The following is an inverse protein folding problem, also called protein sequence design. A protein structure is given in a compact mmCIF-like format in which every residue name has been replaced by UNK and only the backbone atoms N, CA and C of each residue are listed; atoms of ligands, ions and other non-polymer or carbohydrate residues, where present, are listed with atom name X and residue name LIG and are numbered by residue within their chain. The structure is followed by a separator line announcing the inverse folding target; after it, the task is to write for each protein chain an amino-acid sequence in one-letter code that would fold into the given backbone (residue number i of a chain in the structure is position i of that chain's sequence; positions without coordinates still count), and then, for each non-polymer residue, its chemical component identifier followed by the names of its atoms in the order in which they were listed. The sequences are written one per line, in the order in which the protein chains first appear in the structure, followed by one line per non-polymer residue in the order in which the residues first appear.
data_IF_837529918958
#
_entry.id   IF_837529918958
#
_cell.length_a   1.000
_cell.length_b   1.000
_cell.length_c   1.000
_cell.angle_alpha   90.00
_cell.angle_beta   90.00
_cell.angle_gamma   90.00
#
_symmetry.space_group_name_H-M   'P 1'
#
loop_
_entity.id
_entity.type
_entity.pdbx_description
1 polymer ?
#
# COMPACT_ATOMS: atom_id res chain seq x y z
N UNK A 1 26.45 7.49 -13.38
CA UNK A 1 25.48 7.58 -14.48
C UNK A 1 23.94 8.30 -14.25
N UNK A 2 23.88 9.59 -14.96
CA UNK A 2 22.55 10.07 -15.00
C UNK A 2 21.45 9.72 -14.88
N UNK A 3 20.75 10.51 -14.53
CA UNK A 3 19.07 9.47 -14.36
C UNK A 3 18.50 9.32 -15.86
N UNK A 4 18.76 10.11 -16.60
CA UNK A 4 18.15 10.53 -18.45
C UNK A 4 18.88 9.41 -18.93
N UNK A 5 19.84 8.68 -18.75
CA UNK A 5 20.82 7.18 -19.12
C UNK A 5 19.79 5.95 -19.49
N UNK A 6 18.70 6.13 -17.59
CA UNK A 6 18.01 4.95 -17.32
C UNK A 6 16.63 4.91 -17.77
N UNK A 7 16.07 6.14 -18.46
CA UNK A 7 14.80 6.17 -18.97
C UNK A 7 15.22 6.09 -20.37
N UNK A 8 15.83 6.17 -21.22
CA UNK A 8 16.26 6.17 -22.47
C UNK A 8 16.04 4.95 -22.74
N UNK A 9 16.93 4.16 -21.75
CA UNK A 9 16.99 2.41 -21.91
C UNK A 9 15.95 1.62 -21.84
N UNK A 10 14.77 2.00 -21.07
CA UNK A 10 13.62 1.33 -21.13
C UNK A 10 12.84 1.71 -22.34
N UNK A 11 12.64 2.90 -22.80
CA UNK A 11 12.30 3.58 -23.87
C UNK A 11 12.60 2.50 -25.50
N UNK A 12 13.88 2.19 -25.52
CA UNK A 12 14.45 1.51 -26.43
C UNK A 12 13.85 -0.12 -26.83
N UNK A 13 13.69 -0.92 -25.64
CA UNK A 13 13.52 -2.05 -25.26
C UNK A 13 11.88 -2.15 -25.59
N UNK A 14 10.68 -1.03 -25.68
CA UNK A 14 9.34 -1.36 -25.86
C UNK A 14 9.19 -1.16 -27.22
N UNK A 15 10.21 -0.38 -28.08
CA UNK A 15 10.05 -0.03 -29.45
C UNK A 15 10.52 -1.22 -29.90
N UNK A 16 11.68 -1.85 -29.71
CA UNK A 16 12.53 -3.21 -29.88
C UNK A 16 10.82 -4.04 -30.77
N UNK A 17 9.97 -4.43 -29.59
CA UNK A 17 9.30 -5.31 -29.75
C UNK A 17 7.72 -5.15 -30.05
N UNK A 18 7.73 -3.98 -31.64
CA UNK A 18 6.97 -3.51 -32.05
C UNK A 18 7.34 -3.88 -33.51
N UNK A 19 8.20 -3.88 -33.86
CA UNK A 19 8.68 -3.90 -35.39
C UNK A 19 9.19 -5.26 -35.74
N UNK A 20 9.02 -6.42 -34.77
CA UNK A 20 9.91 -7.47 -35.49
C UNK A 20 8.82 -8.25 -35.60
N UNK A 21 7.68 -8.11 -36.15
CA UNK A 21 6.45 -9.17 -36.07
C UNK A 21 6.16 -8.76 -37.40
N UNK A 22 6.67 -8.34 -39.06
CA UNK A 22 5.64 -8.27 -39.89
C UNK A 22 6.83 -8.67 -41.62
N UNK A 23 7.52 -9.58 -40.79
CA UNK A 23 7.83 -10.21 -42.43
C UNK A 23 8.53 -11.63 -42.32
N UNK A 24 6.87 -12.44 -42.26
CA UNK A 24 7.36 -13.67 -42.57
C UNK A 24 5.96 -14.74 -43.18
N UNK A 25 5.78 -14.05 -44.22
CA UNK A 25 4.99 -14.89 -45.50
C UNK A 25 4.77 -16.48 -45.40
N UNK A 26 3.88 -17.34 -45.79
CA UNK A 26 3.60 -18.46 -45.69
C UNK A 26 4.35 -19.04 -46.35
N UNK A 27 5.19 -20.31 -46.01
CA UNK A 27 5.69 -21.65 -46.74
C UNK A 27 4.75 -22.40 -46.49
N UNK A 28 4.03 -23.16 -47.70
CA UNK A 28 3.59 -24.23 -47.78
C UNK A 28 4.69 -25.30 -47.79
N UNK A 29 4.52 -25.97 -46.61
CA UNK A 29 5.42 -27.40 -47.40
C UNK A 29 4.81 -28.62 -46.56
N UNK A 30 4.28 -29.68 -47.12
CA UNK A 30 3.58 -30.68 -47.34
C UNK A 30 4.07 -31.51 -46.02
N UNK A 31 2.84 -32.84 -45.42
CA UNK A 31 3.39 -33.34 -44.29
C UNK A 31 3.89 -35.04 -44.48
N UNK A 32 5.30 -35.26 -43.74
CA UNK A 32 5.34 -36.15 -42.97
C UNK A 32 5.64 -36.88 -42.08
N UNK A 33 4.84 -38.12 -41.39
CA UNK A 33 4.42 -38.04 -40.41
C UNK A 33 5.45 -38.98 -39.17
N UNK A 34 5.86 -38.64 -38.32
CA UNK A 34 5.87 -39.06 -37.42
C UNK A 34 5.23 -39.03 -36.03
N UNK A 35 5.28 -39.58 -34.73
CA UNK A 35 4.25 -39.78 -33.91
C UNK A 35 4.44 -39.02 -32.35
N UNK A 36 3.38 -38.45 -32.47
CA UNK A 36 3.37 -37.53 -31.13
C UNK A 36 3.69 -38.19 -30.15
N UNK A 37 4.71 -37.55 -29.46
CA UNK A 37 4.77 -37.78 -27.97
C UNK A 37 4.18 -36.45 -27.43
N UNK A 38 3.11 -37.12 -26.60
CA UNK A 38 2.33 -35.72 -26.00
C UNK A 38 3.69 -35.14 -24.82
N UNK A 39 4.14 -34.12 -25.02
CA UNK A 39 4.48 -33.39 -24.14
C UNK A 39 3.27 -32.52 -23.11
N UNK A 40 2.65 -33.40 -22.24
CA UNK A 40 2.27 -32.66 -21.26
C UNK A 40 2.92 -31.53 -20.73
N UNK A 41 2.88 -30.50 -21.27
CA UNK A 41 3.63 -29.36 -20.73
C UNK A 41 2.46 -28.43 -19.87
N UNK A 42 2.40 -29.22 -18.45
CA UNK A 42 1.27 -28.87 -17.08
C UNK A 42 1.89 -27.17 -16.73
N UNK A 43 1.49 -26.40 -17.69
CA UNK A 43 1.65 -25.16 -17.31
C UNK A 43 0.22 -25.19 -16.40
N UNK A 44 0.55 -24.95 -14.69
CA UNK A 44 0.55 -24.86 -13.80
C UNK A 44 -1.06 -23.03 -14.26
N UNK A 45 -2.53 -23.11 -14.48
CA UNK A 45 -3.31 -21.99 -14.46
C UNK A 45 -2.22 -21.16 -13.16
N UNK A 46 -2.10 -19.97 -14.12
CA UNK A 46 -1.86 -18.94 -13.23
C UNK A 46 -3.19 -18.59 -12.23
N UNK A 47 -2.84 -18.87 -10.96
CA UNK A 47 -3.77 -18.77 -9.77
C UNK A 47 -4.81 -17.78 -9.78
N UNK A 48 -6.09 -17.18 -10.26
CA UNK A 48 -6.45 -15.88 -9.97
C UNK A 48 -6.64 -15.70 -8.65
N UNK A 49 -5.85 -14.83 -7.95
CA UNK A 49 -5.74 -14.51 -6.85
C UNK A 49 -7.04 -14.10 -5.71
N UNK A 50 -7.88 -13.99 -6.60
CA UNK A 50 -9.31 -13.47 -6.15
C UNK A 50 -9.93 -14.51 -5.18
N UNK A 51 -9.89 -15.98 -5.47
CA UNK A 51 -10.28 -17.17 -5.18
C UNK A 51 -9.95 -16.96 -3.41
N UNK A 52 -8.76 -16.88 -3.67
CA UNK A 52 -7.81 -17.18 -1.87
C UNK A 52 -8.18 -15.98 -1.42
N UNK A 53 -8.24 -15.43 -1.80
CA UNK A 53 -9.05 -13.74 -1.26
C UNK A 53 -10.41 -13.84 -0.78
N UNK A 54 -11.00 -14.12 -0.93
CA UNK A 54 -12.34 -14.39 -1.00
C UNK A 54 -12.29 -15.43 0.38
N UNK A 55 -11.74 -16.53 0.11
CA UNK A 55 -11.45 -18.13 0.93
C UNK A 55 -10.79 -17.63 2.56
N UNK A 56 -10.22 -16.76 2.47
CA UNK A 56 -9.13 -15.93 3.88
C UNK A 56 -10.47 -14.96 4.23
N UNK A 57 -10.97 -14.52 3.53
CA UNK A 57 -11.55 -13.03 4.16
C UNK A 57 -13.18 -14.01 4.75
N UNK A 58 -13.43 -15.06 4.48
CA UNK A 58 -14.51 -16.01 5.04
C UNK A 58 -13.94 -16.52 6.17
N UNK A 59 -12.88 -17.08 6.25
CA UNK A 59 -11.84 -17.92 7.25
C UNK A 59 -11.78 -16.70 8.48
N UNK A 60 -11.67 -15.62 7.86
CA UNK A 60 -11.23 -14.67 9.70
C UNK A 60 -12.56 -14.07 9.98
N UNK A 61 -13.40 -13.71 9.08
CA UNK A 61 -14.69 -14.21 9.24
C UNK A 61 -15.41 -14.20 10.28
N UNK A 62 -15.60 -15.59 10.07
CA UNK A 62 -16.15 -17.19 10.64
C UNK A 62 -14.99 -16.94 12.13
N UNK A 63 -13.69 -16.25 11.70
CA UNK A 63 -12.60 -16.65 13.19
C UNK A 63 -13.81 -15.65 14.28
N UNK A 64 -13.53 -14.16 13.86
CA UNK A 64 -14.00 -13.44 14.72
C UNK A 64 -15.94 -13.39 14.89
N UNK A 65 -16.60 -13.82 14.41
CA UNK A 65 -17.25 -14.31 14.77
C UNK A 65 -17.88 -15.63 15.96
N UNK A 66 -16.97 -16.64 16.27
CA UNK A 66 -16.66 -17.38 16.81
C UNK A 66 -15.96 -16.63 18.11
N UNK A 67 -14.99 -15.91 17.96
CA UNK A 67 -14.05 -14.89 18.74
C UNK A 67 -14.37 -13.39 18.59
N UNK A 68 -15.17 -12.34 19.01
CA UNK A 68 -15.22 -11.58 18.93
C UNK A 68 -13.81 -10.60 19.17
N UNK A 69 -13.59 -11.04 20.26
CA UNK A 69 -11.95 -10.48 20.68
C UNK A 69 -10.93 -11.04 20.13
N UNK A 70 -10.78 -11.96 18.90
CA UNK A 70 -9.42 -12.24 18.10
C UNK A 70 -8.80 -10.75 17.71
N UNK A 71 -7.74 -10.30 18.83
CA UNK A 71 -6.93 -9.36 18.35
C UNK A 71 -6.71 -9.55 16.62
N UNK A 72 -5.83 -10.91 16.49
CA UNK A 72 -5.00 -10.73 15.28
C UNK A 72 -5.71 -10.86 14.01
N UNK A 73 -6.85 -11.87 14.60
CA UNK A 73 -8.24 -12.29 13.03
C UNK A 73 -8.84 -10.43 13.19
N UNK A 74 -9.16 -9.63 13.54
CA UNK A 74 -9.62 -8.05 13.86
C UNK A 74 -8.33 -7.24 12.88
N UNK A 75 -7.53 -7.61 12.62
CA UNK A 75 -6.42 -6.29 12.21
C UNK A 75 -6.21 -7.46 11.13
N UNK A 76 -5.67 -8.28 10.81
CA UNK A 76 -6.27 -8.82 9.12
C UNK A 76 -7.07 -8.81 8.33
N UNK A 77 -8.51 -8.33 9.24
CA UNK A 77 -9.87 -8.33 8.22
C UNK A 77 -9.16 -6.85 8.14
N UNK A 78 -8.85 -5.91 9.14
CA UNK A 78 -8.77 -4.45 8.86
C UNK A 78 -7.60 -4.14 7.40
N UNK A 79 -6.74 -5.26 7.93
CA UNK A 79 -5.96 -5.03 6.58
C UNK A 79 -5.97 -5.32 5.24
N UNK A 80 -7.02 -6.40 5.30
CA UNK A 80 -7.42 -6.69 3.83
C UNK A 80 -8.73 -5.71 3.19
N UNK A 81 -9.49 -5.00 4.37
CA UNK A 81 -10.50 -3.65 3.82
C UNK A 81 -9.49 -2.84 3.42
N UNK A 82 -8.34 -2.31 3.76
CA UNK A 82 -7.49 -1.30 3.61
C UNK A 82 -7.04 -1.66 2.52
N UNK A 83 -6.21 -2.55 2.30
CA UNK A 83 -5.62 -2.87 0.74
C UNK A 83 -6.93 -2.87 -0.24
N UNK A 84 -7.73 -3.25 0.00
CA UNK A 84 -9.55 -3.32 -1.30
C UNK A 84 -9.71 -1.77 -0.87
N UNK A 85 -8.84 -0.69 -0.27
CA UNK A 85 -9.81 0.77 -0.30
C UNK A 85 -11.32 0.88 0.28
N UNK A 86 -11.53 -0.07 0.89
CA UNK A 86 -12.70 -0.10 1.70
C UNK A 86 -12.73 0.54 3.49
N UNK A 87 -12.27 1.74 3.44
CA UNK A 87 -11.74 2.36 4.71
C UNK A 87 -12.65 1.91 5.52
N UNK A 88 -14.38 2.09 5.47
CA UNK A 88 -15.17 2.07 6.39
C UNK A 88 -15.69 1.11 7.34
N UNK A 89 -15.23 0.11 6.78
CA UNK A 89 -15.05 -1.30 7.42
C UNK A 89 -13.47 -1.68 7.55
N UNK A 90 -13.06 -0.90 7.34
CA UNK A 90 -11.07 -1.37 7.92
C UNK A 90 -11.26 -0.33 8.99
N UNK A 91 -11.93 0.41 9.30
CA UNK A 91 -12.20 1.14 10.65
C UNK A 91 -12.71 0.24 11.63
N UNK A 92 -13.83 -0.34 11.39
CA UNK A 92 -14.74 -0.87 12.28
C UNK A 92 -13.70 -2.12 12.65
N UNK A 93 -13.07 -2.62 11.79
CA UNK A 93 -12.01 -3.88 12.63
C UNK A 93 -10.59 -3.45 13.18
N UNK A 94 -10.61 -2.05 12.94
CA UNK A 94 -9.17 -1.61 13.90
C UNK A 94 -9.69 -1.32 15.20
N UNK A 95 -10.65 -0.15 15.01
CA UNK A 95 -11.42 0.10 16.51
C UNK A 95 -11.72 -1.52 17.37
N UNK A 96 -12.36 -2.04 16.59
CA UNK A 96 -12.05 -3.07 17.68
C UNK A 96 -10.93 -3.95 18.18
N UNK A 97 -9.91 -3.56 16.96
CA UNK A 97 -9.02 -4.28 17.68
C UNK A 97 -8.11 -3.67 18.64
N UNK A 98 -8.46 -2.82 18.68
CA UNK A 98 -7.74 -1.28 19.70
C UNK A 98 -8.88 -1.23 21.18
N UNK A 99 -9.99 -1.75 20.89
CA UNK A 99 -10.70 -2.10 22.32
C UNK A 99 -10.18 -3.26 22.80
N UNK A 100 -9.76 -4.43 22.40
CA UNK A 100 -9.13 -5.39 22.89
C UNK A 100 -8.03 -5.50 23.28
N UNK A 101 -7.07 -4.80 22.44
CA UNK A 101 -5.43 -4.46 22.90
C UNK A 101 -5.06 -3.14 22.54
N UNK A 102 -4.78 -2.21 22.79
CA UNK A 102 -4.00 -0.60 22.52
C UNK A 102 -2.55 -1.48 22.29
N UNK A 103 -2.39 -0.75 20.75
CA UNK A 103 -1.37 -1.09 20.19
C UNK A 103 -0.70 0.03 19.15
N UNK A 104 0.13 0.58 19.13
CA UNK A 104 0.45 1.81 18.12
C UNK A 104 0.82 1.48 16.84
N UNK A 105 1.25 0.42 16.12
CA UNK A 105 0.75 -0.05 14.62
C UNK A 105 -0.68 0.32 14.03
N UNK A 106 -1.57 -0.62 14.87
CA UNK A 106 -2.80 -0.64 14.81
C UNK A 106 -3.20 0.70 14.55
N UNK A 107 -3.25 1.58 15.71
CA UNK A 107 -3.65 2.83 15.76
C UNK A 107 -2.94 3.85 14.53
N UNK A 108 -1.80 3.80 13.93
CA UNK A 108 -1.45 4.42 12.96
C UNK A 108 -1.65 3.80 11.96
N UNK A 109 -2.52 2.62 11.40
CA UNK A 109 -3.64 2.01 9.90
C UNK A 109 -4.82 2.51 10.28
N UNK A 110 -5.23 2.68 11.44
CA UNK A 110 -6.48 3.34 11.34
C UNK A 110 -6.31 4.80 11.37
N UNK A 111 -5.61 5.39 11.50
CA UNK A 111 -5.24 6.85 11.22
C UNK A 111 -4.88 6.99 9.82
N UNK A 112 -4.50 6.21 9.17
CA UNK A 112 -4.48 6.15 7.14
C UNK A 112 -5.99 5.90 7.13
N UNK A 113 -6.64 5.21 7.34
CA UNK A 113 -8.05 5.27 7.07
C UNK A 113 -8.76 5.78 7.69
N UNK A 114 -8.81 6.78 8.34
CA UNK A 114 -9.56 7.64 8.92
C UNK A 114 -9.06 8.86 7.83
N UNK A 115 -8.14 8.57 7.75
CA UNK A 115 -7.13 9.85 6.22
C UNK A 115 -8.06 9.72 5.06
N UNK A 116 -7.96 8.36 4.51
CA UNK A 116 -8.52 8.04 3.47
C UNK A 116 -10.03 8.17 3.28
N UNK A 117 -10.61 8.45 4.51
CA UNK A 117 -12.05 8.26 4.54
C UNK A 117 -12.36 9.53 4.74
N UNK A 118 -11.63 10.64 4.79
CA UNK A 118 -11.64 11.87 4.81
C UNK A 118 -12.26 12.67 6.18
N UNK A 119 -11.90 11.78 7.13
CA UNK A 119 -11.99 11.76 8.69
C UNK A 119 -10.72 12.54 9.14
N UNK A 120 -10.31 14.18 8.86
CA UNK A 120 -8.57 14.48 9.01
C UNK A 120 -8.77 15.00 10.59
N UNK A 121 -10.01 14.65 11.69
CA UNK A 121 -9.42 15.14 12.63
C UNK A 121 -9.60 13.83 13.80
N UNK A 122 -9.86 12.69 13.44
CA UNK A 122 -9.48 11.74 13.90
C UNK A 122 -8.54 10.99 13.42
N UNK A 123 -8.26 10.95 11.88
CA UNK A 123 -6.49 10.62 11.73
C UNK A 123 -5.65 11.47 12.19
N UNK A 124 -5.99 12.79 12.90
CA UNK A 124 -4.87 13.66 13.39
C UNK A 124 -4.93 12.89 14.94
N UNK A 125 -5.89 12.50 15.29
CA UNK A 125 -5.47 11.70 16.91
C UNK A 125 -5.55 10.98 17.21
N UNK A 126 -5.14 9.80 16.30
CA UNK A 126 -4.92 8.75 15.84
C UNK A 126 -3.88 8.52 15.72
N UNK A 127 -2.63 9.69 14.62
CA UNK A 127 -1.77 9.52 14.68
C UNK A 127 -0.95 10.20 15.91
N UNK A 128 -1.80 11.06 16.58
CA UNK A 128 -0.76 11.73 17.68
C UNK A 128 -0.94 10.85 18.76
N UNK A 129 -1.71 10.17 19.42
CA UNK A 129 -1.80 9.18 20.06
C UNK A 129 -0.30 8.19 20.12
N UNK A 130 -0.28 7.70 18.73
CA UNK A 130 0.54 6.61 18.06
C UNK A 130 2.19 7.06 18.47
N UNK A 131 1.93 8.52 17.83
CA UNK A 131 3.68 9.14 18.44
C UNK A 131 3.53 9.27 19.89
N UNK A 132 3.15 9.94 20.47
CA UNK A 132 2.68 9.65 22.25
C UNK A 132 3.19 8.16 22.86
N UNK A 133 2.63 7.64 22.37
CA UNK A 133 3.12 5.79 23.20
C UNK A 133 4.35 5.62 22.06
N UNK A 134 5.14 5.99 20.66
CA UNK A 134 6.07 5.84 20.35
C UNK A 134 7.46 6.99 19.79
N UNK A 135 7.47 7.53 20.77
CA UNK A 135 8.04 9.10 20.73
C UNK A 135 9.28 8.93 19.54
N UNK A 136 9.92 7.41 19.66
CA UNK A 136 11.18 7.52 18.98
C UNK A 136 10.83 7.18 17.56
N UNK A 137 9.52 6.92 16.85
CA UNK A 137 9.00 6.55 15.44
C UNK A 137 8.65 7.76 14.69
N UNK A 138 9.24 7.36 13.77
CA UNK A 138 8.76 8.85 12.68
C UNK A 138 7.73 8.88 12.30
N UNK A 139 6.97 7.71 11.60
CA UNK A 139 6.28 7.62 11.02
C UNK A 139 4.69 7.90 11.29
N UNK A 140 3.99 8.04 12.59
CA UNK A 140 3.56 8.51 13.24
C UNK A 140 3.42 10.30 13.17
N UNK A 141 4.91 11.11 13.00
CA UNK A 141 4.84 12.27 13.17
C UNK A 141 4.71 12.98 11.41
N UNK A 142 5.14 11.74 10.79
CA UNK A 142 5.06 12.07 9.43
C UNK A 142 3.59 12.31 8.77
N UNK A 143 2.87 11.12 9.23
CA UNK A 143 1.90 11.37 8.69
C UNK A 143 0.77 12.56 9.71
N UNK A 144 1.31 12.97 10.93
CA UNK A 144 0.44 14.24 11.13
C UNK A 144 0.80 15.25 10.05
N UNK A 145 2.19 15.26 9.90
CA UNK A 145 2.42 16.15 9.33
C UNK A 145 1.39 16.81 7.67
N UNK A 146 1.31 15.71 7.14
CA UNK A 146 0.37 15.14 5.96
C UNK A 146 -0.84 15.97 5.96
N UNK A 147 -1.68 15.43 7.35
CA UNK A 147 -2.74 15.48 7.85
C UNK A 147 -2.96 17.04 8.24
N UNK A 148 -2.30 17.25 8.62
CA UNK A 148 -2.41 18.93 9.18
C UNK A 148 -1.93 20.08 7.72
N UNK A 149 -1.38 19.61 6.58
CA UNK A 149 -1.17 20.11 5.77
C UNK A 149 -2.34 19.86 4.70
N UNK A 150 -2.85 18.67 5.07
CA UNK A 150 -4.51 18.62 4.02
C UNK A 150 -5.59 19.49 4.93
N UNK A 151 -5.59 19.97 6.27
CA UNK A 151 -6.47 20.37 7.12
C UNK A 151 -5.92 22.35 6.98
N UNK A 152 -5.11 22.32 5.68
CA UNK A 152 -4.16 23.67 5.86
C UNK A 152 -3.55 24.43 7.13
N UNK A 153 -3.71 23.54 8.22
CA UNK A 153 -3.17 24.04 9.27
C UNK A 153 -1.24 23.95 8.78
N UNK A 154 -0.91 24.58 7.95
CA UNK A 154 1.03 24.71 7.79
C UNK A 154 1.65 25.22 8.66
N UNK A 155 1.20 26.29 9.52
CA UNK A 155 2.03 26.81 10.81
C UNK A 155 2.59 25.20 11.78
N UNK A 156 1.33 24.55 11.77
CA UNK A 156 1.85 23.34 12.63
C UNK A 156 1.89 22.23 11.86
N UNK A 157 1.95 21.98 10.33
CA UNK A 157 2.71 21.13 9.72
C UNK A 157 4.06 21.52 10.05
N UNK A 158 4.68 22.71 9.52
CA UNK A 158 6.12 22.94 10.03
C UNK A 158 7.06 22.61 11.04
N UNK A 159 6.45 22.93 11.68
CA UNK A 159 6.49 22.66 13.71
C UNK A 159 6.62 21.16 13.85
N UNK A 160 5.96 20.11 12.90
CA UNK A 160 6.05 18.73 12.85
C UNK A 160 7.29 18.45 12.00
N UNK A 161 7.50 19.00 10.85
CA UNK A 161 8.41 18.65 10.00
C UNK A 161 9.45 18.99 10.34
N UNK A 162 9.93 20.21 11.07
CA UNK A 162 11.02 20.60 12.33
C UNK A 162 11.21 19.14 12.82
N UNK A 163 10.54 18.77 13.39
CA UNK A 163 11.26 17.28 14.04
C UNK A 163 11.22 16.23 13.99
N UNK A 164 10.90 16.13 12.50
CA UNK A 164 10.97 15.09 11.54
C UNK A 164 12.33 15.17 10.74
N UNK A 165 13.01 16.24 10.25
CA UNK A 165 14.03 16.59 10.18
C UNK A 165 15.34 16.65 11.08
N UNK A 166 15.15 16.60 12.42
CA UNK A 166 16.08 16.37 13.58
C UNK A 166 16.10 15.03 13.80
N UNK A 167 15.08 14.24 13.50
CA UNK A 167 15.01 12.58 13.62
C UNK A 167 15.55 12.18 12.60
N UNK A 168 15.53 11.99 11.11
CA UNK A 168 15.56 11.92 10.18
C UNK A 168 16.53 12.86 9.45
N UNK A 169 17.78 13.10 9.14
CA UNK A 169 18.35 14.65 8.53
C UNK A 169 18.58 14.22 7.10
N UNK A 170 18.24 15.28 6.31
CA UNK A 170 18.29 14.29 4.82
C UNK A 170 17.82 13.49 4.14
N UNK A 171 16.80 12.40 4.75
CA UNK A 171 15.51 12.20 4.16
C UNK A 171 14.68 12.82 2.89
N UNK A 172 14.91 11.49 1.99
CA UNK A 172 14.64 12.52 0.94
C UNK A 172 12.67 12.26 0.97
N UNK A 173 12.22 11.99 1.85
CA UNK A 173 10.30 11.69 2.07
C UNK A 173 10.64 13.06 3.06
N UNK A 174 11.33 13.60 4.27
CA UNK A 174 10.83 14.20 4.63
C UNK A 174 11.00 15.74 4.14
N UNK A 175 12.14 15.64 3.03
CA UNK A 175 12.30 17.06 2.23
C UNK A 175 11.33 17.30 1.28
N UNK A 176 10.63 16.13 1.04
CA UNK A 176 9.74 16.56 -0.12
C UNK A 176 8.45 17.35 1.06
N UNK A 177 8.07 16.34 2.03
CA UNK A 177 7.23 17.25 2.74
C UNK A 177 7.37 18.42 3.68
N UNK A 178 8.48 18.79 3.34
CA UNK A 178 9.17 19.61 3.89
C UNK A 178 8.80 21.00 2.51
N UNK A 179 9.18 21.04 1.60
CA UNK A 179 8.82 21.66 0.50
C UNK A 179 7.73 21.75 0.12
N UNK A 180 6.33 20.61 0.15
CA UNK A 180 5.15 20.71 0.38
C UNK A 180 4.52 21.84 1.29
N UNK A 181 4.80 21.71 2.32
CA UNK A 181 4.15 22.56 3.58
C UNK A 181 4.77 23.98 3.74
N UNK A 182 6.00 24.50 2.64
CA UNK A 182 6.67 25.65 3.08
C UNK A 182 6.43 26.70 1.97
N UNK A 183 5.98 25.87 0.57
CA UNK A 183 5.10 26.10 -0.39
C UNK A 183 3.86 26.66 -0.52
N UNK A 184 2.64 26.72 0.50
CA UNK A 184 1.87 26.92 1.09
C UNK A 184 1.38 28.04 2.07
N UNK A 185 1.36 29.65 1.88
CA UNK A 185 1.04 30.53 2.64
C UNK A 185 -0.14 30.74 2.64
#
# INVERSE_FOLDING_TARGET
MSRDSIVYSMCSFLLGLILGSLLIGPRLAKPSGAPAIAAEGGGAPASNPMPIVRQQLATLKETVDRDPRNFAALIQLGNMYMDAAKYPQAIDYYERALAVRDDGNVRTDLGICYKQNGQLDKALAAFQKASADSPDEWQPLFNIAIVLGEMRRFGEARAIVAKLNAMRPNDPEVQRLEAAVRGQQ
#
